data_IF_725504413322
#
_entry.id   IF_725504413322
#
_cell.length_a   1.000
_cell.length_b   1.000
_cell.length_c   1.000
_cell.angle_alpha   90.00
_cell.angle_beta   90.00
_cell.angle_gamma   90.00
#
_symmetry.space_group_name_H-M   'P 1'
#
loop_
_entity.id
_entity.type
_entity.pdbx_description
1 polymer ?
#
# COMPACT_ATOMS: atom_id res chain seq x y z
N UNK A 1 -12.25 -9.11 -1.36
CA UNK A 1 -11.41 -8.72 -2.66
C UNK A 1 -9.89 -8.27 -2.39
N UNK A 2 -9.33 -8.98 -2.51
CA UNK A 2 -7.62 -8.61 -2.82
C UNK A 2 -7.05 -7.71 -3.68
N UNK A 3 -6.30 -7.18 -3.05
CA UNK A 3 -5.86 -5.89 -3.78
C UNK A 3 -4.26 -5.71 -4.19
N UNK A 4 -3.77 -5.75 -5.24
CA UNK A 4 -2.38 -5.91 -5.15
C UNK A 4 -1.67 -4.81 -6.06
N UNK A 5 -1.16 -3.76 -5.98
CA UNK A 5 -0.19 -3.03 -6.72
C UNK A 5 1.18 -3.11 -6.18
N UNK A 6 1.70 -2.64 -7.70
CA UNK A 6 2.97 -3.03 -7.75
C UNK A 6 3.84 -2.02 -8.36
N UNK A 7 5.04 -1.67 -8.41
CA UNK A 7 5.52 -0.73 -9.15
C UNK A 7 7.18 -1.09 -9.38
N UNK A 8 7.24 -1.26 -11.23
CA UNK A 8 8.22 -2.18 -11.70
C UNK A 8 9.30 -1.02 -12.12
N UNK A 9 10.50 -1.79 -12.37
CA UNK A 9 11.46 -0.80 -12.59
C UNK A 9 11.12 -1.33 -14.60
N UNK A 10 12.53 -0.62 -15.13
CA UNK A 10 12.44 -0.99 -16.29
C UNK A 10 13.34 -2.16 -17.04
N UNK A 11 13.94 -3.12 -15.72
CA UNK A 11 14.24 -4.49 -15.75
C UNK A 11 12.79 -5.13 -15.74
N UNK A 12 11.60 -4.51 -15.30
CA UNK A 12 10.58 -5.28 -15.35
C UNK A 12 10.60 -6.14 -13.31
N UNK A 13 11.40 -5.71 -12.40
CA UNK A 13 11.94 -5.88 -11.32
C UNK A 13 10.65 -4.95 -10.13
N UNK A 14 10.20 -5.57 -9.48
CA UNK A 14 9.03 -4.88 -8.45
C UNK A 14 10.23 -4.28 -7.37
N UNK A 15 10.21 -3.43 -7.62
CA UNK A 15 10.51 -2.22 -6.45
C UNK A 15 9.86 -1.66 -5.64
N UNK A 16 8.66 -1.05 -5.18
CA UNK A 16 7.61 -1.32 -4.48
C UNK A 16 6.49 -2.12 -4.70
N UNK A 17 5.43 -2.19 -3.72
CA UNK A 17 4.31 -3.07 -3.57
C UNK A 17 3.25 -3.01 -2.30
N UNK A 18 2.24 -3.22 -3.01
CA UNK A 18 1.08 -2.86 -1.47
C UNK A 18 0.18 -4.26 -2.13
N UNK A 19 -0.36 -5.10 -0.97
CA UNK A 19 -1.06 -5.94 -0.38
C UNK A 19 -1.78 -5.33 0.75
N UNK A 20 -3.29 -5.54 -0.06
CA UNK A 20 -4.29 -5.34 0.97
C UNK A 20 -5.85 -6.09 0.27
N UNK A 21 -6.83 -6.11 1.26
CA UNK A 21 -8.32 -6.80 1.22
C UNK A 21 -9.03 -5.96 1.60
N UNK A 22 -10.09 -5.65 0.27
CA UNK A 22 -11.29 -4.77 0.82
C UNK A 22 -12.60 -5.92 1.35
N UNK A 23 -13.51 -6.00 2.05
CA UNK A 23 -14.25 -6.47 2.83
C UNK A 23 -15.40 -5.59 3.69
N UNK A 24 -16.36 -5.50 2.88
CA UNK A 24 -17.78 -4.74 3.61
C UNK A 24 -16.94 -3.58 2.95
N UNK A 25 -16.85 -2.30 3.83
CA UNK A 25 -16.81 -1.29 3.93
C UNK A 25 -15.42 -0.69 4.37
N UNK A 26 -14.64 -1.73 4.61
CA UNK A 26 -13.07 -1.47 4.99
C UNK A 26 -12.01 -1.92 3.66
N UNK A 27 -10.92 -1.45 3.89
CA UNK A 27 -9.42 -1.80 3.29
C UNK A 27 -8.73 -2.14 3.99
N UNK A 28 -7.99 -3.43 4.12
CA UNK A 28 -7.16 -3.90 5.40
C UNK A 28 -5.70 -3.78 4.73
N UNK A 29 -4.99 -3.19 5.31
CA UNK A 29 -3.48 -3.32 4.40
C UNK A 29 -2.81 -4.20 4.82
N UNK A 30 -1.93 -5.53 4.08
CA UNK A 30 -1.54 -6.47 4.56
C UNK A 30 0.15 -6.38 4.30
N UNK A 31 0.72 -5.84 3.42
CA UNK A 31 1.57 -5.67 3.30
C UNK A 31 2.18 -4.39 2.45
N UNK A 32 2.84 -3.22 2.64
CA UNK A 32 3.84 -1.86 2.36
C UNK A 32 5.13 -2.26 1.76
N UNK A 33 5.32 -2.13 1.07
CA UNK A 33 6.91 -2.25 0.80
C UNK A 33 7.53 -1.18 -0.41
N UNK A 34 8.75 -0.79 0.30
CA UNK A 34 9.18 -0.19 -0.95
C UNK A 34 10.96 -0.19 -0.70
N UNK A 35 11.70 -0.53 -2.06
CA UNK A 35 12.96 -0.93 -2.23
C UNK A 35 13.86 0.46 -1.14
N UNK A 36 14.79 0.19 -0.80
CA UNK A 36 15.94 1.09 -0.28
C UNK A 36 15.61 2.41 -1.57
N UNK A 37 16.00 2.07 -2.61
CA UNK A 37 16.47 2.98 -3.23
C UNK A 37 15.35 4.22 -3.65
N UNK A 38 13.97 3.79 -3.34
CA UNK A 38 12.89 4.97 -3.30
C UNK A 38 12.38 4.85 -2.00
N UNK A 39 12.85 4.42 -0.93
CA UNK A 39 12.33 5.09 0.36
C UNK A 39 12.56 6.84 0.55
N UNK A 40 11.79 7.29 1.42
CA UNK A 40 11.43 8.79 1.48
C UNK A 40 11.36 9.51 0.07
N UNK A 41 11.14 8.92 -0.91
CA UNK A 41 10.46 9.33 -2.19
C UNK A 41 9.12 9.21 -2.42
N UNK A 42 8.44 9.68 -1.45
CA UNK A 42 6.49 9.92 -1.16
C UNK A 42 6.35 7.97 -1.85
N UNK A 43 7.17 6.86 -2.34
CA UNK A 43 6.40 6.04 -2.74
C UNK A 43 5.57 5.26 -2.71
N UNK A 44 5.69 5.15 -1.10
CA UNK A 44 4.82 4.61 -0.37
C UNK A 44 3.75 5.04 0.08
N UNK A 45 3.58 6.37 -0.02
CA UNK A 45 2.67 7.06 -0.16
C UNK A 45 1.87 7.12 -2.09
N UNK A 46 2.44 7.47 -2.43
CA UNK A 46 1.32 6.93 -3.63
C UNK A 46 0.93 5.57 -4.19
N UNK A 47 1.36 4.14 -3.30
CA UNK A 47 0.74 2.97 -3.57
C UNK A 47 -0.51 3.17 -2.68
N UNK A 48 -0.60 4.12 -1.37
CA UNK A 48 -1.34 4.31 -0.58
C UNK A 48 -2.73 4.56 -1.04
N UNK A 49 -2.37 5.86 -1.91
CA UNK A 49 -3.06 6.72 -2.36
C UNK A 49 -4.18 6.11 -3.63
N UNK A 50 -2.61 5.05 -4.20
CA UNK A 50 -4.02 3.99 -5.70
C UNK A 50 -4.62 3.32 -4.87
N UNK A 51 -4.47 2.67 -3.57
CA UNK A 51 -5.00 1.72 -3.25
C UNK A 51 -6.29 2.65 -2.21
N UNK A 52 -6.46 3.45 -1.72
CA UNK A 52 -7.21 3.97 -1.28
C UNK A 52 -8.78 4.38 -2.23
N UNK A 53 -8.18 5.03 -3.55
CA UNK A 53 -8.52 5.64 -4.85
C UNK A 53 -9.58 3.91 -5.08
N UNK A 54 -8.97 2.75 -5.27
CA UNK A 54 -9.62 1.57 -6.03
C UNK A 54 -10.58 1.35 -4.57
N UNK A 55 -10.48 1.39 -3.49
CA UNK A 55 -10.82 1.12 -2.24
C UNK A 55 -12.24 1.76 -2.35
N UNK A 56 -12.27 2.75 -2.14
CA UNK A 56 -13.49 4.31 -2.79
C UNK A 56 -14.76 3.51 -3.39
N UNK A 57 -13.37 3.32 -4.34
CA UNK A 57 -14.68 2.80 -6.13
C UNK A 57 -15.10 1.89 -5.72
N UNK A 58 -14.83 0.77 -4.39
CA UNK A 58 -15.39 -0.29 -4.11
C UNK A 58 -16.39 -0.44 -3.43
N UNK A 59 -16.37 1.04 -2.34
CA UNK A 59 -17.65 1.46 -1.74
C UNK A 59 -16.88 1.06 -0.04
N UNK A 60 -15.75 0.79 -0.32
CA UNK A 60 -14.97 1.22 1.52
C UNK A 60 -15.18 2.58 1.74
N UNK A 61 -14.99 2.50 3.40
CA UNK A 61 -15.44 4.13 3.82
C UNK A 61 -14.37 4.37 5.01
N UNK A 62 -13.54 3.15 5.24
CA UNK A 62 -12.73 2.67 6.34
C UNK A 62 -11.30 2.17 5.97
N UNK A 63 -9.95 2.34 6.48
CA UNK A 63 -9.08 1.77 6.12
C UNK A 63 -8.38 1.57 7.74
N UNK A 64 -7.92 0.16 7.52
CA UNK A 64 -7.08 -0.57 8.71
C UNK A 64 -5.83 -0.95 8.11
N UNK A 65 -4.91 -0.72 9.34
CA UNK A 65 -3.72 -0.83 9.11
C UNK A 65 -2.84 -1.41 10.21
N UNK A 66 -2.55 -2.78 10.25
CA UNK A 66 -1.90 -3.07 11.71
C UNK A 66 -0.05 -2.78 11.06
N UNK A 67 0.72 -2.17 12.01
CA UNK A 67 1.99 -1.83 11.68
C UNK A 67 2.83 -2.08 12.95
N UNK A 68 3.98 -2.50 13.02
CA UNK A 68 4.42 -3.15 14.05
C UNK A 68 5.24 -1.54 14.23
N UNK A 69 6.05 -1.45 14.85
CA UNK A 69 7.01 0.21 15.64
C UNK A 69 8.29 0.38 14.80
N UNK A 70 8.43 -1.08 14.39
CA UNK A 70 9.50 -1.02 12.81
C UNK A 70 9.49 -1.05 11.74
N UNK A 71 8.37 -1.02 11.20
CA UNK A 71 8.09 -1.10 9.81
C UNK A 71 7.42 0.25 9.57
N UNK A 72 7.43 1.15 10.18
CA UNK A 72 6.98 2.14 10.42
C UNK A 72 7.13 3.49 10.83
N UNK A 73 8.75 3.55 11.32
CA UNK A 73 8.87 4.08 12.62
C UNK A 73 8.61 5.86 12.34
N UNK A 74 8.58 6.07 10.99
CA UNK A 74 8.32 8.07 10.59
C UNK A 74 6.97 8.09 10.05
N UNK A 75 6.48 6.71 10.10
CA UNK A 75 5.03 6.94 9.46
C UNK A 75 3.51 6.81 10.36
N UNK A 76 4.11 6.80 11.94
CA UNK A 76 3.22 7.23 13.06
C UNK A 76 3.67 8.00 13.60
#
# INVERSE_FOLDING_TARGET
MDLGIYIRDKAGKIVAGFIGVTHGNWLSIKYLWVSEKLRYKGTGSQLLYKAEKIAKERGCKYVFLDTFSFQAPKFL
#
